data_IF_806286084295
#
_entry.id   IF_806286084295
#
_cell.length_a   1.000
_cell.length_b   1.000
_cell.length_c   1.000
_cell.angle_alpha   90.00
_cell.angle_beta   90.00
_cell.angle_gamma   90.00
#
_symmetry.space_group_name_H-M   'P 1'
#
loop_
_entity.id
_entity.type
_entity.pdbx_description
1 polymer ?
#
# COMPACT_ATOMS: atom_id res chain seq x y z
N UNK A 1 27.04 -9.34 -12.24
CA UNK A 1 26.63 -8.42 -13.50
C UNK A 1 25.81 -6.91 -12.89
N UNK A 2 25.07 -6.84 -14.39
CA UNK A 2 24.29 -5.08 -14.38
C UNK A 2 23.26 -5.73 -13.18
N UNK A 3 22.57 -6.67 -13.64
CA UNK A 3 21.30 -7.15 -12.91
C UNK A 3 21.67 -7.13 -11.06
N UNK A 4 22.62 -7.79 -11.00
CA UNK A 4 22.59 -8.08 -9.63
C UNK A 4 22.98 -6.95 -8.50
N UNK A 5 24.10 -5.98 -9.12
CA UNK A 5 23.97 -4.67 -8.86
C UNK A 5 22.85 -3.61 -8.62
N UNK A 6 22.20 -3.81 -9.44
CA UNK A 6 20.73 -3.42 -9.34
C UNK A 6 19.88 -4.13 -8.19
N UNK A 7 19.76 -5.00 -7.98
CA UNK A 7 19.01 -5.75 -6.41
C UNK A 7 20.07 -5.33 -5.69
N UNK A 8 21.00 -5.57 -4.93
CA UNK A 8 21.52 -5.12 -4.24
C UNK A 8 21.11 -3.95 -3.50
N UNK A 9 21.18 -2.64 -4.77
CA UNK A 9 20.85 -1.37 -4.52
C UNK A 9 19.35 -1.47 -3.73
N UNK A 10 18.31 -2.12 -4.31
CA UNK A 10 17.01 -2.15 -4.08
C UNK A 10 16.73 -3.02 -2.82
N UNK A 11 17.71 -3.82 -2.47
CA UNK A 11 17.63 -4.62 -1.40
C UNK A 11 17.99 -3.73 -0.19
N UNK A 12 19.26 -2.93 -0.48
CA UNK A 12 19.33 -1.78 1.05
C UNK A 12 18.56 -1.05 0.94
N UNK A 13 18.44 -0.21 -0.04
CA UNK A 13 16.97 0.81 -0.42
C UNK A 13 16.05 0.34 0.15
N UNK A 14 15.39 -1.04 0.06
CA UNK A 14 13.85 -1.32 1.06
C UNK A 14 14.82 -1.38 2.73
N UNK A 15 15.50 -2.07 2.94
CA UNK A 15 15.95 -1.90 4.72
C UNK A 15 16.23 -0.57 4.94
N UNK A 16 16.51 0.63 4.27
CA UNK A 16 16.92 1.64 4.80
C UNK A 16 15.12 2.72 4.72
N UNK A 17 14.80 2.64 3.69
CA UNK A 17 13.26 3.01 3.63
C UNK A 17 12.48 2.33 4.71
N UNK A 18 12.46 1.53 5.01
CA UNK A 18 11.85 0.85 6.06
C UNK A 18 12.22 0.95 7.78
N UNK A 19 13.56 1.40 7.81
CA UNK A 19 14.15 2.06 9.16
C UNK A 19 14.14 3.12 9.50
N UNK A 20 14.63 3.86 7.83
CA UNK A 20 14.53 5.41 8.50
C UNK A 20 13.46 6.49 7.97
N UNK A 21 12.51 5.73 7.13
CA UNK A 21 11.34 6.43 6.29
C UNK A 21 12.00 7.60 4.76
N UNK A 22 11.54 8.06 4.35
CA UNK A 22 11.91 8.68 2.83
C UNK A 22 12.93 9.58 3.01
N UNK A 23 12.16 10.87 4.31
CA UNK A 23 13.40 11.68 4.75
C UNK A 23 14.79 11.58 5.01
N UNK A 24 14.77 10.22 6.16
CA UNK A 24 16.07 10.21 6.99
C UNK A 24 17.21 9.12 6.20
N UNK A 25 16.77 8.61 4.52
CA UNK A 25 17.55 8.10 3.67
C UNK A 25 18.81 8.74 3.16
N UNK A 26 19.55 8.54 3.14
CA UNK A 26 20.90 9.53 1.86
C UNK A 26 21.48 8.14 1.09
N UNK A 27 21.54 8.32 0.09
CA UNK A 27 22.02 8.02 -1.18
C UNK A 27 23.07 7.14 -1.07
N UNK A 28 23.83 8.10 -0.07
CA UNK A 28 25.13 7.88 0.14
C UNK A 28 25.48 6.42 0.63
N UNK A 29 24.94 6.69 1.97
CA UNK A 29 24.67 5.26 3.11
C UNK A 29 24.44 3.89 2.48
N UNK A 30 22.73 4.07 1.10
CA UNK A 30 22.25 2.97 0.69
C UNK A 30 24.09 2.70 -0.40
N UNK A 31 24.39 3.32 -1.10
CA UNK A 31 25.88 3.24 -1.46
C UNK A 31 26.77 2.39 -0.99
N UNK A 32 27.21 2.89 0.46
CA UNK A 32 27.52 1.94 1.28
C UNK A 32 27.30 0.80 1.89
N UNK A 33 26.05 0.58 2.10
CA UNK A 33 25.41 -0.77 2.48
C UNK A 33 25.23 -1.70 1.40
N UNK A 34 25.21 -1.43 -0.18
CA UNK A 34 25.29 -2.26 -1.02
C UNK A 34 26.65 -2.62 -1.58
N UNK A 35 27.74 -1.98 -1.50
CA UNK A 35 29.12 -2.47 -1.47
C UNK A 35 29.17 -1.16 -2.98
N UNK A 36 28.56 -0.66 -3.62
CA UNK A 36 28.75 0.40 -4.71
C UNK A 36 28.93 1.78 -4.18
N UNK A 37 30.13 2.04 -5.32
CA UNK A 37 29.93 3.69 -5.80
C UNK A 37 28.62 4.64 -5.95
N UNK A 38 28.47 5.57 -5.83
CA UNK A 38 27.67 6.26 -6.04
C UNK A 38 27.29 6.74 -7.62
N UNK A 39 28.22 6.65 -8.71
CA UNK A 39 28.40 6.92 -9.73
C UNK A 39 27.87 5.64 -10.24
N UNK A 40 28.24 3.91 -10.08
CA UNK A 40 27.13 3.17 -10.43
C UNK A 40 25.62 3.30 -9.65
N UNK A 41 25.39 3.87 -8.68
CA UNK A 41 24.09 4.36 -8.22
C UNK A 41 22.98 5.24 -9.61
N UNK A 42 23.94 6.36 -9.54
CA UNK A 42 23.54 6.92 -10.68
C UNK A 42 23.20 6.82 -12.10
N UNK A 43 24.23 5.85 -12.08
CA UNK A 43 24.33 5.14 -13.68
C UNK A 43 22.56 4.55 -14.10
N UNK A 44 22.18 4.24 -12.60
CA UNK A 44 20.64 3.27 -12.39
C UNK A 44 19.44 4.12 -12.52
N UNK A 45 19.56 4.72 -11.41
CA UNK A 45 18.32 5.70 -11.06
C UNK A 45 18.90 7.48 -10.61
N UNK A 46 17.91 8.00 -11.39
CA UNK A 46 18.41 9.48 -11.96
C UNK A 46 18.15 10.26 -10.07
N UNK A 47 17.70 9.75 -9.22
CA UNK A 47 17.94 9.83 -7.93
C UNK A 47 16.95 9.55 -6.64
N UNK A 48 16.79 10.05 -5.61
CA UNK A 48 16.43 9.17 -4.51
C UNK A 48 14.86 8.42 -4.88
N UNK A 49 13.96 9.98 -5.64
CA UNK A 49 12.56 9.60 -5.96
C UNK A 49 12.28 8.05 -6.71
N UNK A 50 13.72 8.28 -7.57
CA UNK A 50 13.41 6.77 -8.73
C UNK A 50 13.85 5.90 -8.12
N UNK A 51 14.35 6.00 -6.99
CA UNK A 51 14.85 4.80 -6.61
C UNK A 51 13.73 4.34 -5.69
N UNK A 52 13.41 4.97 -4.85
CA UNK A 52 11.89 4.99 -3.96
C UNK A 52 11.04 4.18 -4.83
N UNK A 53 10.59 4.61 -5.68
CA UNK A 53 9.67 4.38 -6.78
C UNK A 53 9.99 2.87 -6.95
N UNK A 54 11.47 2.33 -7.50
CA UNK A 54 11.93 1.42 -8.10
C UNK A 54 11.44 -0.12 -7.10
N UNK A 55 11.87 0.87 -5.97
CA UNK A 55 11.28 -0.43 -4.77
C UNK A 55 10.13 -0.50 -4.14
N UNK A 56 9.12 0.45 -4.83
CA UNK A 56 8.07 0.28 -4.03
C UNK A 56 6.24 -0.09 -5.17
N UNK A 57 7.10 0.15 -6.35
CA UNK A 57 5.86 0.11 -7.52
C UNK A 57 5.93 -1.11 -8.08
N UNK A 58 6.96 -2.25 -7.95
CA UNK A 58 6.20 -3.24 -8.75
C UNK A 58 5.78 -4.01 -8.04
N UNK A 59 5.39 -3.89 -6.57
CA UNK A 59 4.29 -4.72 -5.84
C UNK A 59 3.02 -4.18 -5.60
N UNK A 60 2.89 -2.31 -4.68
CA UNK A 60 1.97 -1.63 -5.36
C UNK A 60 0.69 -2.18 -6.24
N UNK A 61 1.43 -2.08 -7.34
CA UNK A 61 0.88 -2.09 -8.96
C UNK A 61 0.35 -3.42 -9.11
N UNK A 62 0.79 -4.37 -8.19
CA UNK A 62 0.55 -5.44 -8.05
C UNK A 62 -1.59 -5.93 -7.45
N UNK A 63 -0.75 -5.19 -6.05
CA UNK A 63 -2.16 -5.20 -5.63
C UNK A 63 -2.89 -4.12 -6.16
N UNK A 64 -2.93 -3.10 -6.56
CA UNK A 64 -3.97 -2.09 -7.63
C UNK A 64 -4.83 -2.86 -8.88
N UNK A 65 -3.91 -3.30 -9.13
CA UNK A 65 -4.56 -4.64 -10.08
C UNK A 65 -5.44 -5.98 -9.57
N UNK A 66 -4.61 -6.12 -8.40
CA UNK A 66 -6.01 -7.42 -7.59
C UNK A 66 -7.01 -6.99 -7.19
N UNK A 67 -7.12 -4.97 -7.18
CA UNK A 67 -8.29 -4.51 -6.49
C UNK A 67 -8.98 -4.25 -7.60
N UNK A 68 -8.69 -4.33 -8.87
CA UNK A 68 -9.45 -3.71 -10.05
C UNK A 68 -10.45 -5.26 -10.57
N UNK A 69 -10.04 -6.21 -10.31
CA UNK A 69 -10.32 -7.82 -10.71
C UNK A 69 -10.49 -8.18 -9.15
N UNK A 70 -11.45 -8.54 -8.47
CA UNK A 70 -11.41 -9.07 -7.07
C UNK A 70 -11.43 -10.73 -7.46
N UNK A 71 -11.47 -11.44 -7.20
CA UNK A 71 -12.13 -12.83 -6.96
C UNK A 71 -13.66 -12.74 -6.88
N UNK A 72 -14.25 -13.90 -7.75
CA UNK A 72 -16.09 -13.58 -7.77
C UNK A 72 -16.60 -13.94 -6.29
N UNK A 73 -16.32 -14.62 -5.53
CA UNK A 73 -16.30 -15.46 -4.24
C UNK A 73 -15.04 -14.95 -3.40
N UNK A 74 -15.55 -13.61 -2.24
CA UNK A 74 -14.91 -13.47 -1.37
C UNK A 74 -16.12 -12.79 -0.44
N UNK A 75 -15.64 -13.03 0.70
CA UNK A 75 -17.09 -12.60 1.66
C UNK A 75 -16.96 -11.19 1.95
N UNK A 76 -15.90 -10.61 1.34
CA UNK A 76 -15.58 -9.09 1.73
C UNK A 76 -15.91 -8.39 0.53
N UNK A 77 -16.67 -7.46 0.68
CA UNK A 77 -17.21 -6.35 -0.24
C UNK A 77 -16.07 -4.89 -0.57
N UNK A 78 -15.58 -4.45 0.04
CA UNK A 78 -14.97 -3.59 0.04
C UNK A 78 -13.32 -3.85 0.35
N UNK A 79 -12.46 -4.39 0.87
CA UNK A 79 -11.46 -5.27 0.84
C UNK A 79 -11.01 -6.71 1.05
N UNK A 80 -11.24 -6.80 -0.68
CA UNK A 80 -11.35 -8.98 -0.49
C UNK A 80 -10.25 -9.11 -0.08
N UNK A 81 -10.33 -10.70 0.60
CA UNK A 81 -9.31 -11.46 1.67
C UNK A 81 -7.86 -11.48 0.78
N UNK A 82 -8.02 -11.95 -0.60
CA UNK A 82 -6.62 -11.99 -1.17
C UNK A 82 -5.97 -10.59 -1.13
N UNK A 83 -6.54 -9.61 -1.19
CA UNK A 83 -5.77 -8.43 -1.58
C UNK A 83 -4.88 -7.94 -0.06
N UNK A 84 -5.64 -8.30 1.16
CA UNK A 84 -5.35 -8.42 2.15
C UNK A 84 -4.34 -8.94 2.34
N UNK A 85 -4.15 -10.77 1.96
CA UNK A 85 -3.48 -11.60 2.09
C UNK A 85 -2.29 -11.19 1.29
N UNK A 86 -2.61 -10.81 0.04
CA UNK A 86 -1.28 -9.93 -0.85
C UNK A 86 -0.43 -9.07 -0.24
N UNK A 87 -1.34 -7.77 0.94
CA UNK A 87 -0.62 -7.40 1.46
C UNK A 87 0.16 -7.82 2.46
N UNK A 88 -0.38 -8.63 3.08
CA UNK A 88 0.82 -9.18 4.79
C UNK A 88 2.07 -10.04 3.92
N UNK A 89 1.46 -10.35 2.60
CA UNK A 89 2.82 -10.76 2.08
C UNK A 89 4.17 -9.98 1.63
N UNK A 90 4.00 -8.64 1.79
CA UNK A 90 4.53 -7.23 0.96
C UNK A 90 4.49 -6.54 2.02
N UNK A 91 4.10 -7.25 3.30
CA UNK A 91 3.67 -6.01 4.66
C UNK A 91 5.25 -5.19 4.57
N UNK A 92 6.33 -5.06 4.29
CA UNK A 92 7.64 -4.66 4.79
C UNK A 92 7.02 -3.33 3.42
N UNK A 93 6.81 -3.47 2.10
CA UNK A 93 6.28 -2.51 1.04
C UNK A 93 5.36 -1.71 1.31
N UNK A 94 4.47 -1.93 2.12
CA UNK A 94 2.95 -1.54 1.75
C UNK A 94 3.66 -0.27 3.27
N UNK A 95 4.19 -0.92 4.46
CA UNK A 95 4.83 -0.18 5.74
C UNK A 95 5.71 1.34 4.60
N UNK A 96 6.24 0.84 4.42
CA UNK A 96 7.50 1.36 3.48
C UNK A 96 6.62 2.71 2.65
N UNK A 97 5.33 2.91 1.99
CA UNK A 97 5.11 3.15 1.44
C UNK A 97 4.01 4.52 2.42
N UNK A 98 3.37 3.77 3.88
CA UNK A 98 2.49 4.28 4.49
C UNK A 98 3.61 5.28 5.78
N UNK A 99 4.49 4.64 6.24
CA UNK A 99 5.70 5.78 6.95
C UNK A 99 6.12 6.82 5.92
N UNK A 100 6.11 7.01 4.46
CA UNK A 100 6.75 7.66 3.51
C UNK A 100 5.41 9.07 2.86
N UNK A 101 4.55 9.50 4.00
CA UNK A 101 3.92 10.23 3.45
C UNK A 101 4.17 11.32 2.51
N UNK A 102 5.29 12.04 3.06
CA UNK A 102 5.54 12.78 2.02
C UNK A 102 5.81 12.93 1.21
N UNK A 103 6.11 11.91 0.24
CA UNK A 103 5.98 11.31 -1.33
C UNK A 103 5.01 11.50 -1.93
N UNK A 104 4.94 12.08 -3.53
CA UNK A 104 4.17 11.99 -4.68
C UNK A 104 3.82 10.73 -4.45
N UNK A 105 4.36 9.92 -4.59
CA UNK A 105 4.18 8.28 -4.98
C UNK A 105 3.37 8.04 -3.59
N UNK A 106 3.59 8.31 -2.59
CA UNK A 106 2.39 8.04 -1.29
C UNK A 106 0.88 8.78 -1.73
N UNK A 107 1.06 10.20 -2.06
CA UNK A 107 -0.32 11.01 -2.38
C UNK A 107 -1.06 9.69 -3.54
N UNK A 108 -0.54 9.87 -4.73
CA UNK A 108 -1.08 9.20 -6.07
C UNK A 108 -1.59 7.27 -5.49
N UNK A 109 -0.30 6.87 -4.57
CA UNK A 109 -1.10 5.69 -4.19
C UNK A 109 -2.76 5.89 -3.41
N UNK A 110 -2.60 6.63 -2.46
CA UNK A 110 -3.85 6.96 -1.43
C UNK A 110 -4.76 7.25 -2.40
N UNK A 111 -4.88 8.11 -3.36
CA UNK A 111 -5.85 8.42 -4.09
C UNK A 111 -6.53 7.59 -4.89
N UNK A 112 -5.73 6.44 -5.50
CA UNK A 112 -6.02 5.21 -6.33
C UNK A 112 -6.50 4.65 -5.26
N UNK A 113 -6.39 4.19 -3.96
CA UNK A 113 -6.71 3.37 -2.85
C UNK A 113 -8.44 3.55 -2.92
N UNK A 114 -8.35 5.28 -2.14
CA UNK A 114 -9.27 5.80 -2.17
C UNK A 114 -10.51 5.82 -2.82
N UNK A 115 -10.48 6.25 -3.82
CA UNK A 115 -11.20 5.96 -5.30
C UNK A 115 -11.88 4.39 -5.47
N UNK A 116 -10.65 3.57 -5.39
CA UNK A 116 -11.57 1.89 -5.46
C UNK A 116 -12.21 1.71 -4.40
N UNK A 117 -12.20 2.05 -3.03
CA UNK A 117 -12.53 2.12 -1.75
C UNK A 117 -14.23 2.57 -1.99
N UNK A 118 -14.01 3.86 -2.73
CA UNK A 118 -15.68 4.82 -2.83
C UNK A 118 -16.38 3.88 -3.98
N UNK A 119 -16.24 3.35 -4.57
CA UNK A 119 -16.47 2.35 -5.67
C UNK A 119 -17.13 1.34 -5.32
N UNK A 120 -16.55 0.80 -4.79
CA UNK A 120 -16.96 -0.51 -4.03
C UNK A 120 -18.00 -0.09 -2.46
N UNK A 121 -17.82 1.13 -1.89
CA UNK A 121 -19.10 1.70 -0.82
C UNK A 121 -20.03 1.97 -1.59
N UNK A 122 -20.24 3.00 -3.19
CA UNK A 122 -20.83 3.11 -3.73
C UNK A 122 -22.25 2.43 -4.24
N UNK A 123 -21.20 0.87 -4.81
CA UNK A 123 -21.85 -0.19 -5.05
C UNK A 123 -22.61 -0.69 -4.24
N UNK A 124 -22.01 -1.25 -3.11
CA UNK A 124 -22.63 -1.96 -1.81
C UNK A 124 -23.74 -1.06 -1.28
N UNK A 125 -23.95 0.06 -1.19
CA UNK A 125 -25.01 0.96 -0.46
C UNK A 125 -26.18 1.22 -1.74
N UNK A 126 -27.13 0.65 -1.53
CA UNK A 126 -28.64 1.11 -2.17
C UNK A 126 -28.76 2.95 -2.06
N UNK A 127 -28.10 3.23 -0.67
CA UNK A 127 -29.70 4.40 -0.20
C UNK A 127 -28.47 5.37 0.05
N UNK A 128 -27.19 5.02 0.09
CA UNK A 128 -26.04 6.28 0.29
C UNK A 128 -25.65 7.77 -0.47
N UNK A 129 -26.11 8.92 -0.43
CA UNK A 129 -25.43 9.91 -0.88
C UNK A 129 -23.91 9.93 -1.40
N UNK A 130 -23.64 10.07 -2.35
CA UNK A 130 -22.02 10.22 -2.97
C UNK A 130 -21.05 10.67 -1.80
N UNK A 131 -21.19 11.78 -1.01
CA UNK A 131 -20.86 12.80 -0.05
C UNK A 131 -20.30 12.01 1.49
N UNK A 132 -21.67 10.83 1.28
CA UNK A 132 -21.51 10.10 2.52
C UNK A 132 -20.22 8.87 2.42
N UNK A 133 -20.61 8.36 1.00
CA UNK A 133 -19.77 6.93 0.67
C UNK A 133 -18.51 7.71 0.56
N UNK A 134 -18.25 9.27 0.19
CA UNK A 134 -16.93 9.80 0.04
C UNK A 134 -16.32 9.54 1.70
N UNK A 135 -16.90 10.11 2.05
CA UNK A 135 -16.30 10.64 3.91
C UNK A 135 -15.90 8.94 4.24
N UNK A 136 -17.35 7.76 4.16
CA UNK A 136 -16.69 6.33 4.51
C UNK A 136 -15.61 5.64 4.03
N UNK A 137 -15.23 6.17 2.47
CA UNK A 137 -14.08 5.73 1.89
C UNK A 137 -12.55 5.95 2.72
N UNK A 138 -12.61 7.45 2.72
CA UNK A 138 -11.10 8.03 3.71
C UNK A 138 -11.08 7.27 4.88
N UNK A 139 -12.24 7.16 5.83
CA UNK A 139 -12.71 7.00 7.30
C UNK A 139 -11.86 5.36 6.69
N UNK A 140 -12.28 4.47 6.31
CA UNK A 140 -11.95 3.14 5.74
C UNK A 140 -10.83 2.84 5.44
N UNK A 141 -9.89 4.15 4.10
CA UNK A 141 -8.43 3.94 4.30
C UNK A 141 -7.74 3.97 4.99
N UNK A 142 -7.84 4.69 6.05
CA UNK A 142 -7.37 5.35 7.02
C UNK A 142 -7.40 4.14 7.61
N UNK A 143 -8.10 3.49 8.28
CA UNK A 143 -8.35 2.71 9.14
C UNK A 143 -7.80 0.97 8.70
N UNK A 144 -7.47 1.00 7.35
CA UNK A 144 -6.30 0.24 6.60
C UNK A 144 -5.12 0.11 6.94
N UNK A 145 -4.57 1.75 6.24
CA UNK A 145 -3.44 1.70 6.91
C UNK A 145 -2.89 2.11 8.12
N UNK A 146 -3.79 2.37 9.15
CA UNK A 146 -3.63 2.44 10.97
C UNK A 146 -2.99 0.75 10.99
N UNK A 147 -4.36 -0.30 10.67
CA UNK A 147 -3.92 -1.52 11.16
C UNK A 147 -2.78 -2.47 10.01
N UNK A 148 -2.37 -1.86 9.05
CA UNK A 148 -0.68 -2.19 8.73
C UNK A 148 0.17 -1.35 9.38
N UNK A 149 0.24 -0.10 9.97
CA UNK A 149 1.12 0.36 10.20
C UNK A 149 1.43 -0.19 11.85
N UNK A 150 0.18 -0.33 12.86
CA UNK A 150 0.37 -0.74 13.85
C UNK A 150 0.77 -2.42 13.82
N UNK A 151 0.84 -2.89 13.10
CA UNK A 151 1.88 -4.48 13.01
C UNK A 151 0.82 -5.50 13.31
N UNK A 152 -0.33 -5.45 13.38
CA UNK A 152 -1.68 -6.51 13.90
C UNK A 152 -1.33 -7.48 12.95
N UNK A 153 -1.48 -8.70 13.46
CA UNK A 153 -1.55 -10.54 12.82
C UNK A 153 -2.47 -10.50 11.84
N UNK A 154 -2.41 -11.52 10.52
CA UNK A 154 -2.95 -11.11 9.62
C UNK A 154 -4.83 -11.78 9.97
N UNK A 155 -4.83 -12.31 11.26
CA UNK A 155 -5.71 -12.62 11.82
C UNK A 155 -6.73 -11.51 12.46
N UNK A 156 -5.76 -10.90 13.36
CA UNK A 156 -6.60 -9.71 13.93
C UNK A 156 -6.80 -8.28 12.70
N UNK A 157 -5.88 -8.53 11.75
CA UNK A 157 -6.36 -7.54 10.62
C UNK A 157 -7.85 -7.98 9.87
N UNK A 158 -7.64 -9.17 9.28
CA UNK A 158 -8.92 -9.61 9.06
C UNK A 158 -10.30 -9.87 10.09
N UNK A 159 -10.14 -9.86 10.94
CA UNK A 159 -11.24 -9.34 12.32
C UNK A 159 -11.57 -8.01 12.06
N UNK A 160 -10.73 -7.11 12.15
CA UNK A 160 -10.85 -5.94 11.70
C UNK A 160 -12.14 -5.42 10.89
N UNK A 161 -10.85 -5.88 9.71
CA UNK A 161 -11.69 -5.41 8.60
C UNK A 161 -13.63 -5.90 8.20
N UNK A 162 -13.22 -7.18 9.32
CA UNK A 162 -14.86 -7.91 9.16
C UNK A 162 -15.48 -7.14 10.01
N UNK A 163 -15.03 -6.24 10.88
CA UNK A 163 -16.13 -5.45 12.05
C UNK A 163 -16.06 -4.37 11.59
N UNK A 164 -14.73 -3.59 10.44
CA UNK A 164 -15.40 -2.04 9.87
C UNK A 164 -16.81 -2.78 8.98
N UNK A 165 -16.43 -3.59 7.95
CA UNK A 165 -17.31 -3.51 6.56
C UNK A 165 -18.82 -3.99 7.15
N UNK A 166 -19.09 -4.40 8.26
CA UNK A 166 -20.19 -4.51 8.59
C UNK A 166 -20.76 -2.96 9.10
N UNK A 167 -19.78 -1.90 9.90
CA UNK A 167 -20.58 -0.72 9.76
C UNK A 167 -20.35 0.18 8.15
N UNK A 168 -19.71 0.04 7.65
CA UNK A 168 -19.82 0.45 6.14
C UNK A 168 -20.67 0.58 5.40
N UNK A 169 -21.14 -0.74 5.20
CA UNK A 169 -21.42 -1.80 4.48
C UNK A 169 -22.99 -2.32 4.97
N UNK A 170 -24.68 -1.32 5.01
CA UNK A 170 -25.56 -1.65 5.59
C UNK A 170 -26.09 -2.99 5.36
N UNK A 171 -25.78 -3.97 6.00
CA UNK A 171 -26.23 -5.26 5.61
C UNK A 171 -28.01 -4.92 5.46
N UNK A 172 -28.59 -5.03 4.45
CA UNK A 172 -29.59 -5.34 3.81
C UNK A 172 -30.79 -5.56 4.67
N UNK A 173 -31.49 -4.52 5.74
CA UNK A 173 -32.98 -5.08 6.71
C UNK A 173 -33.67 -5.96 5.82
N UNK A 174 -33.29 -7.37 5.84
CA UNK A 174 -34.76 -7.87 5.41
C UNK A 174 -35.97 -7.98 5.73
N UNK A 175 -36.88 -7.05 4.94
CA UNK A 175 -37.44 -7.27 5.27
C UNK A 175 -38.55 -8.59 5.33
#
# INVERSE_FOLDING_TARGET
TQNETTLKILECAKNDFLQNGYQGVSLKEICRHAGVTTGALYHRFSGKAELYKSVVEPISKKLLELLKSPPVDTPFLIMPEPCLAFVYLHLDIFKIIIRCKCTAYYSKFYSVIEENIYHRILEASNNYEKGICRLLSKAYVASLFEIIYCNYDFETARKCISAMERFFVPQGISC
#
